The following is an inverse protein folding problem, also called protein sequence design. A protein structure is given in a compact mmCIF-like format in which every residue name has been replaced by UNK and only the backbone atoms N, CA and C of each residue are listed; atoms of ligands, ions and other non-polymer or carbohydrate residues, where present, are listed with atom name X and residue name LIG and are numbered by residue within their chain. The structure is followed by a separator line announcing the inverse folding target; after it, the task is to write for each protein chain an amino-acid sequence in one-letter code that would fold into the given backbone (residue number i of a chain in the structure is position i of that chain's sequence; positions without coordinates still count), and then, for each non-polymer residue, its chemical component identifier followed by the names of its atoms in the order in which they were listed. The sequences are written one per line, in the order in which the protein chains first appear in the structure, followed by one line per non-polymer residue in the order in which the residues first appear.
data_IF_447286297326
#
_entry.id   IF_447286297326
#
_cell.length_a   1.000
_cell.length_b   1.000
_cell.length_c   1.000
_cell.angle_alpha   90.00
_cell.angle_beta   90.00
_cell.angle_gamma   90.00
#
_symmetry.space_group_name_H-M   'P 1'
#
loop_
_entity.id
_entity.type
_entity.pdbx_description
1 polymer ?
#
# COMPACT_ATOMS: atom_id res chain seq x y z
N UNK A 1 49.88 -5.04 38.12
CA UNK A 1 49.27 -3.57 37.58
C UNK A 1 48.09 -4.06 36.28
N UNK A 2 46.88 -4.16 37.18
CA UNK A 2 45.86 -4.20 36.14
C UNK A 2 44.94 -2.95 35.09
N UNK A 3 45.48 -3.33 33.69
CA UNK A 3 44.31 -2.69 32.86
C UNK A 3 43.97 -3.66 32.03
N UNK A 4 42.60 -4.23 32.09
CA UNK A 4 41.61 -4.51 30.94
C UNK A 4 41.57 -3.39 29.74
N UNK A 5 41.90 -3.76 28.52
CA UNK A 5 41.35 -2.78 27.43
C UNK A 5 39.89 -3.06 26.86
N UNK A 6 39.51 -2.12 27.01
CA UNK A 6 38.08 -2.06 25.69
C UNK A 6 37.68 -2.97 25.11
N UNK A 7 35.79 -3.41 25.36
CA UNK A 7 34.42 -3.68 24.74
C UNK A 7 34.35 -3.27 23.02
N UNK A 8 34.72 -4.20 22.03
CA UNK A 8 34.12 -3.26 21.11
C UNK A 8 32.52 -3.27 21.02
N UNK A 9 32.76 -1.81 20.82
CA UNK A 9 31.01 -1.67 20.69
C UNK A 9 30.56 -1.84 19.76
N UNK A 10 29.57 -2.83 19.63
CA UNK A 10 29.06 -3.35 18.87
C UNK A 10 28.12 -2.27 17.99
N UNK A 11 28.86 -1.75 16.78
CA UNK A 11 28.14 -0.90 15.86
C UNK A 11 26.72 -1.31 15.22
N UNK A 12 25.73 -1.09 16.00
CA UNK A 12 24.31 -1.65 15.53
C UNK A 12 24.44 -0.53 14.07
N UNK A 13 24.01 -1.69 13.14
CA UNK A 13 24.08 -0.57 11.74
C UNK A 13 22.53 0.21 11.93
N UNK A 14 22.83 1.47 12.12
CA UNK A 14 21.98 2.39 11.85
C UNK A 14 21.28 2.06 10.56
N UNK A 15 20.02 1.40 10.74
CA UNK A 15 18.72 1.13 10.22
C UNK A 15 18.10 2.50 9.26
N UNK A 16 18.80 3.09 8.09
CA UNK A 16 18.13 4.28 7.77
C UNK A 16 16.52 4.73 7.46
N UNK A 17 15.66 5.29 8.65
CA UNK A 17 14.50 5.09 8.56
C UNK A 17 13.91 4.88 7.23
N UNK A 18 13.34 4.21 6.54
CA UNK A 18 12.75 4.19 5.41
C UNK A 18 11.86 4.97 5.14
N UNK A 19 11.94 5.99 3.39
CA UNK A 19 11.36 7.31 4.21
C UNK A 19 10.15 7.02 4.32
N UNK A 20 9.36 7.69 5.20
CA UNK A 20 8.19 7.26 5.42
C UNK A 20 7.35 7.85 4.12
N UNK A 21 6.41 7.02 3.50
CA UNK A 21 5.96 7.07 2.23
C UNK A 21 4.90 7.48 2.91
N UNK A 22 4.27 8.47 3.24
CA UNK A 22 3.15 9.05 3.32
C UNK A 22 2.04 8.78 2.24
N UNK A 23 1.10 7.87 2.71
CA UNK A 23 0.52 6.99 1.81
C UNK A 23 -0.50 7.70 0.82
N UNK A 24 0.61 7.73 -0.21
CA UNK A 24 -0.69 9.11 -1.76
C UNK A 24 -2.07 8.71 -1.76
N UNK A 25 -2.22 10.16 -2.28
CA UNK A 25 -3.85 9.98 -2.52
C UNK A 25 -4.46 9.02 -3.55
N UNK A 26 -3.22 8.38 -4.44
CA UNK A 26 -3.44 7.14 -5.21
C UNK A 26 -2.65 6.16 -4.90
N UNK A 27 -3.46 4.67 -5.31
CA UNK A 27 -2.64 3.50 -5.55
C UNK A 27 -2.16 3.01 -6.49
N UNK A 28 -0.82 3.22 -7.46
CA UNK A 28 -0.22 2.83 -8.41
C UNK A 28 -0.47 1.97 -8.45
N UNK A 29 -0.02 0.90 -9.89
CA UNK A 29 -0.27 -0.35 -10.65
C UNK A 29 1.10 -1.11 -9.54
N UNK A 30 1.90 -0.55 -9.03
CA UNK A 30 3.13 -0.82 -8.71
C UNK A 30 3.12 -1.06 -7.61
N UNK A 31 2.47 -0.03 -6.40
CA UNK A 31 2.40 -0.92 -5.01
C UNK A 31 1.73 -1.82 -4.87
N UNK A 32 1.82 -2.27 -3.53
CA UNK A 32 1.44 -3.51 -2.32
C UNK A 32 -0.10 -3.10 -2.30
N UNK A 33 -0.68 -4.07 -2.76
CA UNK A 33 -1.80 -4.47 -2.86
C UNK A 33 -2.32 -4.90 -1.80
N UNK A 34 -2.94 -5.51 -0.84
CA UNK A 34 -3.52 -7.01 0.35
C UNK A 34 -4.31 -8.06 -0.78
N UNK A 35 -3.69 -8.71 -0.58
CA UNK A 35 -4.05 -9.59 -1.60
C UNK A 35 -5.62 -10.32 -0.93
N UNK A 36 -5.46 -10.31 0.31
CA UNK A 36 -7.13 -10.57 1.24
C UNK A 36 -7.44 -9.47 1.77
N UNK A 37 -8.46 -9.71 1.11
CA UNK A 37 -9.90 -7.60 1.30
C UNK A 37 -10.48 -7.97 2.41
N UNK A 38 -10.72 -9.59 2.51
CA UNK A 38 -11.38 -9.80 3.96
C UNK A 38 -10.99 -9.52 5.42
N UNK A 39 -9.76 -9.20 5.30
CA UNK A 39 -9.09 -8.75 6.76
C UNK A 39 -8.73 -7.03 7.18
N UNK A 40 -9.60 -6.66 6.15
CA UNK A 40 -9.54 -5.04 5.98
C UNK A 40 -10.57 -4.61 7.11
N UNK A 41 -10.71 -3.98 7.78
CA UNK A 41 -11.84 -2.89 8.26
C UNK A 41 -12.56 -2.48 7.11
N UNK A 42 -13.87 -1.57 7.98
CA UNK A 42 -14.54 -1.38 6.45
C UNK A 42 -13.99 0.31 6.32
N UNK A 43 -13.83 0.78 7.06
CA UNK A 43 -13.20 2.16 6.33
C UNK A 43 -12.05 1.92 6.34
N UNK A 44 -11.28 1.12 6.29
CA UNK A 44 -9.89 0.80 5.29
C UNK A 44 -10.07 0.18 3.84
N UNK A 45 -11.17 -0.35 3.84
CA UNK A 45 -11.20 -1.17 2.65
C UNK A 45 -11.84 0.14 1.61
N UNK A 46 -12.73 0.94 2.32
CA UNK A 46 -13.30 2.21 1.40
C UNK A 46 -12.34 3.16 1.30
N UNK A 47 -10.61 3.38 1.99
CA UNK A 47 -10.21 4.35 1.52
C UNK A 47 -9.30 3.87 0.66
N UNK A 48 -8.69 2.19 0.64
CA UNK A 48 -8.21 1.28 -0.30
C UNK A 48 -9.16 1.51 -1.65
N UNK A 49 -10.37 1.72 -1.68
CA UNK A 49 -10.76 1.76 -2.69
C UNK A 49 -11.45 3.13 -3.49
N UNK A 50 -10.77 4.44 -2.97
CA UNK A 50 -11.14 5.34 -3.02
C UNK A 50 -9.22 5.93 -3.85
N UNK A 51 -8.50 5.28 -3.35
CA UNK A 51 -6.92 5.09 -3.53
C UNK A 51 -7.00 5.07 -5.39
N UNK A 52 -7.99 3.80 -5.70
CA UNK A 52 -7.53 2.44 -6.11
C UNK A 52 -8.50 3.91 -7.72
N UNK A 53 -9.72 3.90 -6.82
CA UNK A 53 -10.56 4.81 -7.91
C UNK A 53 -9.52 6.10 -8.42
N UNK A 54 -9.15 7.50 -7.55
CA UNK A 54 -8.18 8.17 -8.33
C UNK A 54 -7.30 7.66 -8.78
N UNK A 55 -6.30 6.24 -9.17
CA UNK A 55 -5.29 5.62 -9.73
C UNK A 55 -6.29 5.38 -11.13
N UNK A 56 -7.29 5.46 -11.60
CA UNK A 56 -7.86 4.63 -12.56
C UNK A 56 -8.76 6.17 -13.34
N UNK A 57 -8.98 7.32 -12.29
CA UNK A 57 -9.39 8.25 -13.24
C UNK A 57 -8.28 9.10 -13.52
N UNK A 58 -6.65 9.09 -12.97
CA UNK A 58 -5.74 9.26 -13.39
C UNK A 58 -5.47 8.02 -14.77
N UNK A 59 -5.42 7.44 -14.53
CA UNK A 59 -5.33 6.17 -15.71
C UNK A 59 -6.04 7.13 -17.04
N UNK A 60 -7.41 6.87 -16.86
CA UNK A 60 -8.25 7.17 -18.06
C UNK A 60 -8.36 8.91 -18.72
N UNK A 61 -7.67 9.59 -17.87
CA UNK A 61 -7.03 10.95 -18.56
C UNK A 61 -6.00 11.53 -18.94
N UNK A 62 -5.10 10.34 -18.98
CA UNK A 62 -3.49 10.78 -18.58
C UNK A 62 -2.86 9.70 -20.24
N UNK A 63 -3.76 8.21 -19.54
CA UNK A 63 -3.20 7.30 -21.15
C UNK A 63 -3.99 7.22 -21.72
N UNK A 64 -3.70 7.36 -23.17
CA UNK A 64 -4.42 7.13 -24.38
C UNK A 64 -4.88 5.55 -24.69
N UNK A 65 -4.30 4.63 -23.89
CA UNK A 65 -4.56 3.39 -24.03
C UNK A 65 -5.43 2.81 -22.53
N UNK A 66 -5.96 3.82 -21.60
CA UNK A 66 -6.85 3.63 -20.72
C UNK A 66 -5.73 3.44 -19.48
N UNK A 67 -6.14 3.02 -18.34
CA UNK A 67 -5.81 2.47 -16.96
C UNK A 67 -5.01 1.25 -16.90
N UNK A 68 -3.99 0.97 -16.62
CA UNK A 68 -3.06 -0.59 -15.94
C UNK A 68 -3.95 -1.42 -15.65
N UNK A 69 -4.23 -2.70 -16.61
CA UNK A 69 -5.20 -3.67 -16.38
C UNK A 69 -5.70 -4.21 -14.58
N UNK A 70 -4.07 -3.97 -13.93
CA UNK A 70 -4.07 -4.53 -12.48
C UNK A 70 -4.62 -3.53 -11.47
N UNK A 71 -4.48 -1.93 -11.96
CA UNK A 71 -5.31 -1.17 -10.94
C UNK A 71 -7.15 -1.30 -11.42
N UNK A 72 -7.43 -2.30 -12.54
CA UNK A 72 -8.62 -2.21 -13.01
C UNK A 72 -9.47 -3.47 -11.97
N UNK A 73 -8.21 -5.00 -11.99
CA UNK A 73 -8.65 -6.56 -11.49
C UNK A 73 -8.58 -5.79 -9.79
N UNK A 74 -7.85 -4.64 -9.08
CA UNK A 74 -8.29 -4.19 -7.88
C UNK A 74 -8.68 -3.91 -7.64
N UNK A 75 -9.75 -2.94 -8.45
CA UNK A 75 -11.03 -2.13 -8.21
C UNK A 75 -12.18 -3.27 -7.88
N UNK A 76 -12.44 -4.12 -8.81
CA UNK A 76 -13.68 -4.91 -9.05
C UNK A 76 -13.28 -5.91 -7.85
N UNK A 77 -12.34 -6.36 -7.32
CA UNK A 77 -11.66 -7.17 -5.90
C UNK A 77 -12.49 -6.25 -4.69
N UNK A 78 -11.97 -5.49 -5.06
CA UNK A 78 -12.47 -4.15 -3.85
C UNK A 78 -14.01 -3.88 -3.79
N UNK A 79 -14.43 -3.74 -5.19
CA UNK A 79 -16.21 -4.04 -5.00
C UNK A 79 -16.64 -5.48 -4.66
N UNK A 80 -16.11 -6.03 -4.79
CA UNK A 80 -17.25 -7.18 -4.81
C UNK A 80 -17.01 -7.66 -3.32
N UNK A 81 -16.06 -7.06 -2.57
CA UNK A 81 -16.24 -7.71 -1.33
C UNK A 81 -16.71 -6.61 -0.27
N UNK A 82 -16.94 -5.06 -0.80
CA UNK A 82 -17.81 -3.81 -0.74
C UNK A 82 -19.36 -4.61 -0.78
N UNK A 83 -19.63 -4.87 -1.72
CA UNK A 83 -21.00 -5.50 -2.11
C UNK A 83 -21.23 -6.26 -0.99
N UNK A 84 -20.72 -7.86 -0.86
CA UNK A 84 -20.49 -8.67 -0.17
C UNK A 84 -21.18 -8.27 1.18
N UNK A 85 -20.27 -7.29 1.95
CA UNK A 85 -20.86 -6.46 3.43
C UNK A 85 -21.76 -6.00 3.34
N UNK A 86 -22.11 -5.00 2.07
CA UNK A 86 -23.30 -4.21 2.22
C UNK A 86 -24.90 -5.21 2.45
N UNK A 87 -24.65 -6.32 1.78
CA UNK A 87 -25.66 -7.14 1.50
C UNK A 87 -26.00 -8.20 2.48
N UNK A 88 -24.55 -8.35 3.52
CA UNK A 88 -24.35 -9.56 4.33
C UNK A 88 -25.28 -8.92 6.15
#
# INVERSE_FOLDING_TARGET
MTTTASAFDHATPHRSPAPLRTPGSRLGPTEDFPEEQTGLGMTELQVVHSRVIRQLDRGYLTDPTGPYSATTDRCQDLQAELDARDTA
#
